data_IF_546945733501
#
_entry.id   IF_546945733501
#
_cell.length_a   1.000
_cell.length_b   1.000
_cell.length_c   1.000
_cell.angle_alpha   90.00
_cell.angle_beta   90.00
_cell.angle_gamma   90.00
#
_symmetry.space_group_name_H-M   'P 1'
#
loop_
_entity.id
_entity.type
_entity.pdbx_description
1 polymer ?
#
# COMPACT_ATOMS: atom_id res chain seq x y z
N UNK A 1 24.35 -22.37 14.29
CA UNK A 1 24.47 -21.25 13.24
C UNK A 1 23.23 -21.13 12.38
N UNK A 2 22.53 -20.27 12.28
CA UNK A 2 21.36 -20.90 11.56
C UNK A 2 21.62 -19.60 10.22
N UNK A 3 22.19 -20.78 9.27
CA UNK A 3 22.14 -20.02 7.98
C UNK A 3 20.46 -19.17 7.49
N UNK A 4 20.85 -18.25 7.71
CA UNK A 4 19.61 -17.11 6.98
C UNK A 4 19.63 -17.26 5.23
N UNK A 5 18.58 -18.49 4.83
CA UNK A 5 18.50 -18.92 3.04
C UNK A 5 18.39 -17.03 2.81
N UNK A 6 19.31 -17.10 1.37
CA UNK A 6 18.90 -15.81 0.67
C UNK A 6 17.68 -15.29 0.37
N UNK A 7 17.75 -13.72 0.65
CA UNK A 7 16.56 -12.82 0.42
C UNK A 7 16.36 -13.20 -0.68
N UNK A 8 15.19 -13.06 -1.35
CA UNK A 8 14.55 -13.21 -2.39
C UNK A 8 14.40 -11.89 -2.91
N UNK A 9 13.96 -12.04 -4.18
CA UNK A 9 14.53 -10.49 -5.17
C UNK A 9 13.66 -9.15 -5.15
N UNK A 10 12.69 -9.59 -4.15
CA UNK A 10 11.57 -8.46 -3.76
C UNK A 10 12.79 -6.79 -3.20
N UNK A 11 12.28 -6.03 -3.44
CA UNK A 11 12.96 -4.42 -3.29
C UNK A 11 12.48 -4.94 -1.43
N UNK A 12 13.78 -4.63 -1.17
CA UNK A 12 13.69 -4.31 1.20
C UNK A 12 12.89 -3.52 1.29
N UNK A 13 11.82 -2.96 0.43
CA UNK A 13 10.92 -2.20 0.86
C UNK A 13 9.84 -2.36 0.29
N UNK A 14 8.24 -2.25 0.54
CA UNK A 14 6.96 -2.16 -0.22
C UNK A 14 6.01 -1.66 -0.10
N UNK A 15 5.39 -0.52 -1.14
CA UNK A 15 4.03 -0.06 -0.80
C UNK A 15 3.00 -0.77 0.19
N UNK A 16 2.44 -0.01 1.14
CA UNK A 16 1.45 0.25 1.70
C UNK A 16 0.22 0.67 1.74
N UNK A 17 -0.92 0.25 1.06
CA UNK A 17 -1.87 0.97 0.12
C UNK A 17 -3.43 -0.43 0.93
N UNK A 18 -4.02 0.86 2.02
CA UNK A 18 -4.47 0.45 3.13
C UNK A 18 -5.92 0.16 2.10
N UNK A 19 -6.75 0.95 1.78
CA UNK A 19 -7.72 1.05 0.98
C UNK A 19 -7.88 0.05 0.15
N UNK A 20 -6.85 -0.87 -0.39
CA UNK A 20 -6.67 -1.99 -1.71
C UNK A 20 -6.11 -2.77 -1.27
N UNK A 21 -5.53 -3.23 -0.29
CA UNK A 21 -5.17 -4.56 -0.03
C UNK A 21 -5.44 -5.35 1.17
N UNK A 22 -5.73 -6.33 1.60
CA UNK A 22 -6.08 -7.21 3.02
C UNK A 22 -4.87 -7.08 3.92
N UNK A 23 -3.70 -7.50 3.35
CA UNK A 23 -2.31 -7.54 3.83
C UNK A 23 -2.11 -5.93 4.54
N UNK A 24 -2.48 -4.60 3.71
CA UNK A 24 -2.06 -3.58 3.90
C UNK A 24 -2.82 -3.13 5.04
N UNK A 25 -4.32 -3.47 4.96
CA UNK A 25 -4.93 -2.93 5.99
C UNK A 25 -4.84 -3.67 7.41
N UNK A 26 -4.18 -4.85 7.52
CA UNK A 26 -4.05 -5.25 8.35
C UNK A 26 -2.84 -4.51 9.32
N UNK A 27 -1.73 -4.23 8.38
CA UNK A 27 -0.18 -3.62 8.63
C UNK A 27 -0.91 -2.27 8.83
N UNK A 28 -1.41 -1.31 7.94
CA UNK A 28 -2.08 0.22 8.63
C UNK A 28 -2.70 0.10 9.88
N UNK A 29 -3.90 -0.86 10.30
CA UNK A 29 -3.76 -1.33 11.71
C UNK A 29 -3.17 -1.25 12.98
N UNK A 30 -2.25 -2.01 12.56
CA UNK A 30 -1.03 -2.71 13.70
C UNK A 30 -0.36 -1.48 14.07
N UNK A 31 -0.02 -0.69 12.77
CA UNK A 31 0.67 0.81 12.93
C UNK A 31 -0.06 2.02 12.86
N UNK A 32 -1.34 2.44 12.98
CA UNK A 32 -1.84 3.11 13.24
C UNK A 32 -2.13 4.42 12.49
N UNK A 33 -1.96 3.76 10.89
CA UNK A 33 -1.95 4.61 9.56
C UNK A 33 -3.45 5.06 9.73
N UNK A 34 -3.83 6.01 8.82
CA UNK A 34 -5.07 6.37 8.99
C UNK A 34 -5.88 5.43 7.07
N UNK A 35 -7.02 5.21 6.83
CA UNK A 35 -7.30 4.68 5.76
C UNK A 35 -8.04 5.52 4.75
N UNK A 36 -7.20 5.24 4.08
CA UNK A 36 -7.10 6.28 2.62
C UNK A 36 -7.35 5.24 1.03
N UNK A 37 -8.08 5.75 0.65
CA UNK A 37 -8.76 4.99 -0.74
C UNK A 37 -8.77 6.55 -1.55
N UNK A 38 -7.95 5.96 -3.01
CA UNK A 38 -7.94 6.72 -3.90
C UNK A 38 -8.94 6.39 -5.04
N UNK A 39 -10.16 5.23 -5.06
CA UNK A 39 -10.46 4.59 -5.83
C UNK A 39 -12.06 4.57 -5.16
N UNK A 40 -13.23 5.55 -5.75
CA UNK A 40 -13.93 5.19 -5.53
C UNK A 40 -14.88 3.58 -5.76
N UNK A 41 -16.38 3.79 -4.90
CA UNK A 41 -17.46 2.03 -5.63
C UNK A 41 -17.20 2.32 -7.06
N UNK A 42 -17.28 3.24 -7.82
CA UNK A 42 -17.91 3.60 -9.10
C UNK A 42 -16.58 3.44 -9.70
N UNK A 43 -15.53 2.71 -9.59
CA UNK A 43 -14.38 2.59 -10.02
C UNK A 43 -13.39 3.75 -10.65
N UNK A 44 -13.82 4.84 -9.80
CA UNK A 44 -13.78 6.81 -10.58
C UNK A 44 -12.16 6.70 -9.59
N UNK A 45 -11.61 7.49 -10.06
CA UNK A 45 -10.79 8.28 -9.16
C UNK A 45 -10.85 9.26 -8.22
N UNK A 46 -10.93 8.93 -7.07
CA UNK A 46 -11.53 10.21 -6.19
C UNK A 46 -10.71 10.76 -4.99
N UNK A 47 -9.96 11.77 -4.79
CA UNK A 47 -10.46 12.94 -5.71
C UNK A 47 -9.75 12.95 -7.18
N UNK A 48 -10.34 13.72 -8.23
CA UNK A 48 -9.64 13.21 -9.88
C UNK A 48 -8.60 13.30 -9.53
N UNK A 49 -7.26 12.77 -10.08
CA UNK A 49 -5.90 12.42 -10.02
C UNK A 49 -5.72 14.38 -10.27
N UNK A 50 -4.94 14.74 -9.46
CA UNK A 50 -4.08 16.03 -9.43
C UNK A 50 -2.74 16.25 -10.58
N UNK A 51 -3.14 17.69 -10.78
CA UNK A 51 -2.34 18.04 -12.25
C UNK A 51 -1.11 18.34 -12.29
N UNK A 52 -0.22 17.31 -11.10
CA UNK A 52 0.77 17.14 -11.01
C UNK A 52 1.75 17.34 -12.47
N UNK A 53 1.53 16.74 -13.40
CA UNK A 53 1.99 17.34 -14.14
C UNK A 53 1.71 18.34 -15.36
N UNK A 54 1.18 19.30 -14.94
CA UNK A 54 1.45 20.63 -16.01
C UNK A 54 1.83 21.59 -15.95
#
# INVERSE_FOLDING_TARGET
RVTRGAPCPSPGAVKVTPGHSPQDLALAKAQGLPLLSVIADDGTMRPPGGGWLQ
#
